data_IF_155796746990
#
_entry.id   IF_155796746990
#
_cell.length_a   1.000
_cell.length_b   1.000
_cell.length_c   1.000
_cell.angle_alpha   90.00
_cell.angle_beta   90.00
_cell.angle_gamma   90.00
#
_symmetry.space_group_name_H-M   'P 1'
#
loop_
_entity.id
_entity.type
_entity.pdbx_description
1 polymer ?
#
# COMPACT_ATOMS: atom_id res chain seq x y z
N UNK A 1 24.89 10.08 -27.52
CA UNK A 1 24.55 9.32 -26.50
C UNK A 1 23.58 9.90 -25.52
N UNK A 2 22.54 9.13 -25.23
CA UNK A 2 21.57 10.02 -25.26
C UNK A 2 21.61 10.04 -23.36
N UNK A 3 21.78 11.23 -22.51
CA UNK A 3 22.06 11.29 -21.49
C UNK A 3 20.62 11.57 -20.36
N UNK A 4 20.15 10.40 -20.36
CA UNK A 4 18.80 10.34 -19.64
C UNK A 4 19.82 10.25 -18.43
N UNK A 5 18.93 11.17 -17.31
CA UNK A 5 19.33 11.23 -15.99
C UNK A 5 17.77 11.30 -15.17
N UNK A 6 18.38 10.08 -14.20
CA UNK A 6 17.21 9.89 -13.19
C UNK A 6 18.08 9.90 -11.70
N UNK A 7 17.54 10.36 -10.93
CA UNK A 7 18.42 11.08 -9.65
C UNK A 7 17.40 10.46 -8.54
N UNK A 8 17.43 9.89 -7.38
CA UNK A 8 16.76 9.68 -6.26
C UNK A 8 17.61 10.49 -5.43
N UNK A 9 17.14 11.68 -4.69
CA UNK A 9 17.61 12.60 -3.72
C UNK A 9 16.92 12.43 -2.37
N UNK A 10 17.48 11.69 -1.25
CA UNK A 10 16.58 11.77 -0.12
C UNK A 10 18.01 12.74 1.13
N UNK A 11 17.20 13.96 1.06
CA UNK A 11 18.00 14.31 2.49
C UNK A 11 17.76 13.79 3.52
N UNK A 12 18.76 14.20 4.43
CA UNK A 12 19.00 13.84 6.13
C UNK A 12 18.60 12.40 6.62
N UNK A 13 19.00 11.66 5.32
CA UNK A 13 18.53 9.84 5.19
C UNK A 13 20.30 9.34 5.32
N UNK A 14 19.88 8.07 5.70
CA UNK A 14 21.77 7.16 5.60
C UNK A 14 21.45 5.98 4.77
N UNK A 15 22.61 5.80 4.20
CA UNK A 15 22.04 4.46 2.96
C UNK A 15 21.73 3.28 3.65
N UNK A 16 21.96 3.08 4.58
CA UNK A 16 21.16 1.64 5.39
C UNK A 16 20.08 1.96 5.64
N UNK A 17 19.13 2.67 5.20
CA UNK A 17 18.09 2.68 5.35
C UNK A 17 16.94 3.22 4.57
N UNK A 18 17.77 3.72 3.07
CA UNK A 18 16.84 3.59 2.36
C UNK A 18 17.35 2.54 1.00
N UNK A 19 18.57 1.91 1.07
CA UNK A 19 18.82 1.50 0.53
C UNK A 19 17.68 -0.40 0.15
N UNK A 20 17.48 -0.37 1.39
CA UNK A 20 17.08 -1.55 1.88
C UNK A 20 14.92 -0.88 1.32
N UNK A 21 14.44 0.14 1.54
CA UNK A 21 13.34 0.75 1.44
C UNK A 21 12.91 0.65 -0.29
N UNK A 22 14.38 0.39 -1.15
CA UNK A 22 14.14 0.74 -2.37
C UNK A 22 14.37 -0.79 -3.12
N UNK A 23 15.50 -1.32 -2.42
CA UNK A 23 15.72 -2.95 -2.76
C UNK A 23 14.37 -4.02 -2.75
N UNK A 24 14.16 -3.57 -1.43
CA UNK A 24 12.74 -4.28 -1.03
C UNK A 24 11.30 -3.89 -1.69
N UNK A 25 11.51 -3.50 -2.46
CA UNK A 25 10.41 -3.04 -3.89
C UNK A 25 10.19 -4.88 -4.60
N UNK A 26 8.81 -4.78 -4.01
CA UNK A 26 8.33 -6.62 -4.35
C UNK A 26 8.19 -6.44 -5.77
N UNK A 27 8.46 -7.90 -6.01
CA UNK A 27 8.27 -8.15 -8.00
C UNK A 27 7.48 -7.70 -8.69
N UNK A 28 6.35 -7.49 -7.81
CA UNK A 28 4.71 -7.23 -8.43
C UNK A 28 4.95 -5.49 -8.72
N UNK A 29 5.96 -4.77 -7.80
CA UNK A 29 6.17 -3.34 -7.75
C UNK A 29 6.94 -3.23 -9.28
N UNK A 30 8.10 -3.74 -9.24
CA UNK A 30 8.76 -3.80 -10.39
C UNK A 30 8.28 -4.26 -11.67
N UNK A 31 7.70 -5.08 -11.58
CA UNK A 31 6.98 -5.28 -13.31
C UNK A 31 5.89 -4.56 -13.21
N UNK A 32 4.82 -3.61 -12.15
CA UNK A 32 3.83 -2.80 -12.65
C UNK A 32 4.24 -2.03 -13.06
N UNK A 33 5.56 -0.81 -12.74
CA UNK A 33 6.15 -0.01 -13.06
C UNK A 33 7.43 -0.40 -14.04
N UNK A 34 7.84 -1.03 -14.43
CA UNK A 34 8.62 -1.45 -15.53
C UNK A 34 9.84 -1.14 -14.85
N UNK A 35 10.38 -0.78 -13.54
CA UNK A 35 11.05 -0.97 -12.75
C UNK A 35 12.14 -1.92 -12.47
N UNK A 36 13.06 -1.66 -13.42
CA UNK A 36 14.56 -2.27 -13.80
C UNK A 36 15.91 -1.19 -12.30
N UNK A 37 16.13 -1.95 -11.08
CA UNK A 37 16.78 -2.02 -10.61
C UNK A 37 18.50 -2.42 -10.14
N UNK A 38 18.21 -2.56 -11.64
CA UNK A 38 19.46 -3.66 -11.50
C UNK A 38 21.18 -2.92 -12.19
N UNK A 39 20.54 -1.37 -12.46
CA UNK A 39 21.77 -0.14 -12.74
C UNK A 39 21.59 0.51 -11.83
N UNK A 40 21.36 0.29 -10.31
CA UNK A 40 20.71 1.39 -9.54
C UNK A 40 22.36 1.39 -8.73
N UNK A 41 22.57 2.66 -8.49
CA UNK A 41 24.30 3.42 -8.38
C UNK A 41 23.73 4.41 -6.63
N UNK A 42 24.76 3.70 -5.66
CA UNK A 42 24.39 4.62 -4.66
C UNK A 42 26.00 5.45 -4.00
N UNK A 43 25.33 6.79 -3.46
CA UNK A 43 26.08 7.83 -2.93
C UNK A 43 26.02 7.82 -1.43
N UNK A 44 26.42 7.97 -0.48
CA UNK A 44 25.64 8.70 0.58
C UNK A 44 27.29 9.94 1.23
N UNK A 45 26.96 11.01 1.65
CA UNK A 45 27.40 11.81 2.22
C UNK A 45 26.63 12.11 3.78
N UNK A 46 27.56 13.29 4.73
CA UNK A 46 26.69 13.77 5.49
C UNK A 46 25.53 14.01 5.56
N UNK A 47 25.22 14.80 4.36
CA UNK A 47 24.08 15.54 4.19
C UNK A 47 22.71 14.80 3.58
N UNK A 48 22.88 13.60 3.11
CA UNK A 48 22.02 12.32 2.41
C UNK A 48 22.34 11.76 1.89
N UNK A 49 21.82 11.17 0.66
CA UNK A 49 21.56 9.73 -0.05
C UNK A 49 21.25 10.26 -1.17
N UNK A 50 21.92 9.60 -2.30
CA UNK A 50 22.18 9.72 -3.68
C UNK A 50 22.06 8.25 -4.61
N UNK A 51 20.39 8.48 -5.02
CA UNK A 51 20.52 6.88 -6.23
C UNK A 51 20.42 7.64 -7.70
N UNK A 52 21.23 6.48 -8.50
CA UNK A 52 21.13 7.58 -10.08
C UNK A 52 20.99 6.10 -10.28
N UNK A 53 19.92 5.86 -11.47
CA UNK A 53 19.63 5.07 -12.43
C UNK A 53 19.96 5.31 -13.89
N UNK A 54 20.58 3.89 -14.25
CA UNK A 54 21.26 3.43 -16.04
C UNK A 54 19.94 3.24 -16.84
N UNK A 55 19.20 3.84 -17.23
CA UNK A 55 18.04 3.33 -18.11
C UNK A 55 16.92 3.97 -18.41
N UNK A 56 15.79 3.35 -19.26
CA UNK A 56 14.57 4.86 -19.39
C UNK A 56 13.54 4.46 -18.59
N UNK A 57 13.51 4.30 -17.31
CA UNK A 57 12.44 3.86 -16.55
C UNK A 57 11.77 4.91 -15.98
N UNK A 58 10.34 4.97 -16.05
CA UNK A 58 9.79 6.38 -15.45
C UNK A 58 9.17 6.04 -14.15
N UNK A 59 9.96 5.87 -13.30
CA UNK A 59 9.58 5.95 -11.64
C UNK A 59 8.86 6.81 -10.60
N UNK A 60 7.48 7.45 -11.54
CA UNK A 60 6.87 8.30 -10.40
C UNK A 60 6.43 7.85 -8.93
N UNK A 61 7.49 6.36 -9.14
CA UNK A 61 6.36 5.32 -7.67
C UNK A 61 8.21 5.65 -7.01
N UNK A 62 9.51 5.54 -7.55
CA UNK A 62 10.31 5.46 -6.11
C UNK A 62 10.85 6.90 -5.90
N UNK A 63 9.74 7.60 -5.91
CA UNK A 63 9.80 8.76 -4.71
C UNK A 63 9.24 8.35 -3.84
N UNK A 64 8.24 8.18 -3.92
CA UNK A 64 6.60 7.88 -3.36
C UNK A 64 6.84 7.07 -2.42
N UNK A 65 6.93 5.55 -2.81
CA UNK A 65 7.16 4.72 -1.80
C UNK A 65 8.27 4.18 -1.09
N UNK A 66 9.86 4.88 -1.10
CA UNK A 66 10.49 4.93 -0.13
C UNK A 66 9.75 6.50 0.94
N UNK A 67 9.95 7.54 0.68
CA UNK A 67 8.90 8.11 1.18
C UNK A 67 7.70 8.45 2.65
N UNK A 68 7.01 6.90 2.38
CA UNK A 68 5.90 6.69 2.45
C UNK A 68 6.44 5.28 3.47
N UNK A 69 7.81 4.25 3.69
CA UNK A 69 7.64 3.43 4.48
C UNK A 69 8.82 3.91 5.59
N UNK A 70 9.72 4.95 4.90
CA UNK A 70 10.56 5.73 6.15
C UNK A 70 9.96 7.31 6.64
N UNK A 71 8.38 7.37 6.12
CA UNK A 71 8.34 8.76 6.42
C UNK A 71 9.18 9.89 6.49
N UNK A 72 9.71 9.89 5.24
CA UNK A 72 10.98 10.86 4.99
C UNK A 72 10.65 11.84 3.48
N UNK A 73 11.32 12.80 3.85
CA UNK A 73 11.49 13.51 2.02
C UNK A 73 12.58 13.02 1.38
N UNK A 74 11.72 12.49 0.22
CA UNK A 74 12.82 11.67 -1.16
C UNK A 74 12.27 12.66 -2.25
N UNK A 75 13.04 13.23 -3.26
CA UNK A 75 12.67 13.73 -4.53
C UNK A 75 13.23 13.15 -5.60
N UNK A 76 12.26 12.76 -6.41
CA UNK A 76 12.91 11.95 -7.63
C UNK A 76 12.97 13.30 -8.87
N UNK A 77 14.27 13.34 -10.15
CA UNK A 77 14.92 14.68 -10.12
C UNK A 77 14.90 13.54 -11.66
N UNK A 78 14.77 14.18 -12.53
CA UNK A 78 14.90 13.48 -14.23
C UNK A 78 15.55 14.90 -15.30
N UNK A 79 15.60 14.08 -16.36
CA UNK A 79 15.94 14.71 -17.78
C UNK A 79 16.20 14.09 -18.69
N UNK A 80 15.26 14.31 -19.65
CA UNK A 80 15.26 13.67 -21.27
C UNK A 80 14.96 14.59 -22.20
N UNK A 81 15.34 14.10 -23.28
CA UNK A 81 15.11 14.59 -24.80
C UNK A 81 14.10 15.85 -24.72
N UNK A 82 12.54 15.39 -24.32
CA UNK A 82 11.35 16.37 -24.02
C UNK A 82 11.43 17.06 -22.82
N UNK A 83 12.31 17.95 -22.22
CA UNK A 83 12.85 18.26 -20.84
C UNK A 83 12.87 17.35 -19.89
N UNK A 84 12.51 18.33 -18.75
CA UNK A 84 13.20 17.38 -17.26
C UNK A 84 11.89 18.12 -16.31
N UNK A 85 12.73 17.51 -14.85
CA UNK A 85 11.16 17.65 -13.72
C UNK A 85 11.76 17.08 -12.87
N UNK A 86 10.65 17.33 -11.97
CA UNK A 86 11.17 16.53 -10.66
C UNK A 86 9.51 16.72 -9.95
N UNK A 87 9.88 15.86 -9.01
CA UNK A 87 8.69 14.86 -8.25
C UNK A 87 9.36 15.22 -6.77
N UNK A 88 8.37 15.82 -5.52
CA UNK A 88 8.83 15.88 -4.33
C UNK A 88 7.58 14.81 -3.59
N UNK A 89 8.48 14.14 -2.52
CA UNK A 89 7.41 13.65 -1.92
C UNK A 89 7.62 13.51 -0.59
N UNK A 90 6.81 13.36 0.43
CA UNK A 90 7.06 13.09 1.94
C UNK A 90 6.42 12.46 2.69
N UNK A 91 6.39 11.34 2.95
CA UNK A 91 5.39 10.46 3.75
C UNK A 91 4.90 9.91 3.06
N UNK A 92 4.98 9.53 1.49
CA UNK A 92 3.91 8.83 0.36
C UNK A 92 2.43 9.51 -0.24
N UNK A 93 2.84 11.34 -0.21
CA UNK A 93 2.26 12.20 -0.22
C UNK A 93 2.82 13.39 -1.56
N UNK A 94 2.45 12.92 -2.89
CA UNK A 94 3.32 14.17 -3.32
C UNK A 94 2.91 15.38 -3.23
N UNK A 95 4.09 15.90 -2.51
CA UNK A 95 4.23 17.62 -2.05
C UNK A 95 3.83 18.65 -2.80
N UNK A 96 5.13 18.25 -4.02
CA UNK A 96 4.87 19.07 -5.55
C UNK A 96 5.43 18.12 -6.22
N UNK A 97 5.38 18.53 -7.83
CA UNK A 97 5.50 18.07 -9.20
C UNK A 97 6.09 19.38 -10.19
N UNK A 98 7.00 19.20 -10.74
CA UNK A 98 7.23 20.29 -11.71
C UNK A 98 7.98 19.93 -13.62
N UNK A 99 7.47 20.07 -14.44
CA UNK A 99 7.71 19.80 -15.25
C UNK A 99 8.46 21.07 -15.92
N UNK A 100 9.99 21.44 -16.55
CA UNK A 100 10.09 22.14 -17.19
C UNK A 100 9.70 22.60 -19.05
N UNK A 101 8.71 21.97 -19.05
CA UNK A 101 8.64 21.91 -20.67
C UNK A 101 7.20 21.76 -20.92
N UNK A 102 6.11 22.76 -20.58
CA UNK A 102 4.66 21.71 -21.09
C UNK A 102 4.11 21.78 -22.65
N UNK A 103 3.89 20.91 -22.70
CA UNK A 103 3.98 20.74 -24.42
C UNK A 103 2.42 22.25 -24.48
N UNK A 104 2.66 22.79 -25.75
CA UNK A 104 1.75 23.94 -25.88
C UNK A 104 0.25 24.07 -25.98
N UNK A 105 -0.31 22.49 -25.81
CA UNK A 105 -1.48 22.51 -25.35
C UNK A 105 -1.82 22.68 -24.16
N UNK A 106 -1.11 22.41 -22.80
CA UNK A 106 -0.98 22.35 -21.66
C UNK A 106 -1.83 23.60 -21.00
N UNK A 107 -2.64 23.67 -19.85
CA UNK A 107 -3.18 24.56 -19.35
C UNK A 107 -2.30 25.10 -18.22
N UNK A 108 -1.96 26.73 -18.35
CA UNK A 108 -0.72 27.18 -17.22
C UNK A 108 -1.22 26.81 -15.53
N UNK A 109 0.52 26.39 -15.28
CA UNK A 109 0.31 25.90 -14.62
C UNK A 109 -0.26 26.40 -12.90
N UNK A 110 -0.94 25.73 -12.64
CA UNK A 110 -1.67 25.99 -10.93
C UNK A 110 -0.87 26.42 -10.13
N UNK A 111 0.51 26.07 -10.17
CA UNK A 111 1.67 26.67 -9.02
C UNK A 111 2.48 26.96 -9.73
N UNK A 112 3.04 28.62 -9.20
CA UNK A 112 4.30 29.26 -9.50
C UNK A 112 5.19 28.79 -8.98
N UNK A 113 6.29 29.30 -10.08
CA UNK A 113 8.54 29.13 -9.76
C UNK A 113 8.25 29.20 -8.13
N UNK A 114 8.16 29.86 -7.74
CA UNK A 114 8.04 30.78 -6.21
C UNK A 114 7.62 29.80 -5.14
N UNK A 115 6.71 29.14 -5.90
CA UNK A 115 5.49 28.36 -4.75
C UNK A 115 6.18 26.92 -4.44
N UNK A 116 7.07 26.96 -5.99
CA UNK A 116 7.88 25.66 -6.08
C UNK A 116 9.09 25.82 -5.27
N UNK A 117 9.90 26.61 -4.94
CA UNK A 117 10.81 27.43 -4.50
C UNK A 117 10.71 27.25 -3.34
N UNK A 118 9.51 27.52 -2.49
CA UNK A 118 9.32 27.86 -1.03
C UNK A 118 9.05 26.14 -0.59
N UNK A 119 8.51 25.33 -1.51
CA UNK A 119 8.61 23.79 -0.82
C UNK A 119 9.49 23.44 -1.40
N UNK A 120 10.31 23.65 -1.83
CA UNK A 120 11.88 22.90 -2.19
C UNK A 120 12.78 23.28 -0.96
N UNK A 121 12.85 24.95 -0.79
CA UNK A 121 13.55 24.87 0.47
C UNK A 121 13.34 24.81 1.71
N UNK A 122 11.99 24.54 2.16
CA UNK A 122 11.77 23.69 3.49
C UNK A 122 12.20 22.24 3.46
N UNK A 123 12.28 21.84 2.30
CA UNK A 123 12.66 20.15 2.60
C UNK A 123 14.18 20.43 2.47
N UNK A 124 15.15 21.05 1.54
CA UNK A 124 16.58 20.97 1.27
C UNK A 124 17.04 22.19 2.09
N UNK A 125 16.77 22.98 2.50
CA UNK A 125 17.27 24.16 3.65
C UNK A 125 17.80 24.88 2.92
N UNK A 126 17.55 25.15 1.85
CA UNK A 126 18.13 26.17 0.42
C UNK A 126 17.51 26.90 0.53
N UNK A 127 18.19 28.09 -0.41
CA UNK A 127 18.26 29.52 -0.60
C UNK A 127 16.90 29.51 -1.50
N UNK A 128 15.84 30.22 -1.17
CA UNK A 128 14.37 30.72 -1.83
C UNK A 128 14.68 30.96 -3.16
N UNK A 129 15.30 32.20 -3.04
CA UNK A 129 15.24 33.23 -4.40
C UNK A 129 15.95 32.65 -5.25
N UNK A 130 16.95 31.96 -5.35
CA UNK A 130 18.24 31.60 -5.63
C UNK A 130 17.49 30.16 -6.40
N UNK A 131 16.26 29.71 -6.00
CA UNK A 131 15.94 28.39 -6.96
C UNK A 131 14.64 29.13 -7.28
N UNK A 132 13.62 30.03 -6.90
CA UNK A 132 13.01 30.73 -8.01
C UNK A 132 13.17 30.87 -9.21
N UNK A 133 14.70 31.44 -9.32
CA UNK A 133 15.70 31.78 -10.59
C UNK A 133 15.75 30.94 -11.19
N UNK A 134 16.06 29.72 -10.65
CA UNK A 134 16.34 28.54 -11.49
C UNK A 134 14.88 27.92 -12.11
N UNK A 135 13.80 28.06 -11.39
CA UNK A 135 12.60 27.62 -11.93
C UNK A 135 11.89 28.39 -12.73
N UNK A 136 12.30 29.81 -12.93
CA UNK A 136 11.34 30.92 -13.54
C UNK A 136 12.50 30.93 -15.19
N UNK A 137 13.62 30.22 -15.19
CA UNK A 137 14.52 30.61 -16.55
C UNK A 137 13.87 29.81 -17.73
N UNK A 138 12.94 30.61 -18.88
CA UNK A 138 12.45 29.94 -19.58
C UNK A 138 13.50 30.57 -20.88
N UNK A 139 15.03 30.21 -20.74
CA UNK A 139 15.60 30.90 -21.72
C UNK A 139 15.75 29.63 -22.93
N UNK A 140 15.61 30.30 -23.85
CA UNK A 140 15.25 29.10 -25.03
C UNK A 140 16.52 28.36 -25.65
N UNK A 141 17.79 29.07 -25.36
CA UNK A 141 18.64 28.63 -25.64
C UNK A 141 19.73 27.27 -24.51
N UNK A 142 18.86 27.59 -23.28
CA UNK A 142 19.66 26.63 -22.22
C UNK A 142 18.68 25.22 -22.30
N UNK A 143 20.18 23.91 -22.20
CA UNK A 143 19.61 22.68 -22.78
C UNK A 143 19.03 22.69 -21.51
N UNK A 144 17.79 21.53 -21.40
CA UNK A 144 17.08 21.12 -19.99
C UNK A 144 18.29 20.28 -18.66
N UNK A 145 19.56 19.76 -19.31
CA UNK A 145 20.49 19.50 -18.78
C UNK A 145 21.35 20.46 -18.03
N UNK A 146 21.40 21.93 -18.49
CA UNK A 146 22.06 22.94 -17.58
C UNK A 146 21.35 23.38 -16.75
N UNK A 147 19.88 23.62 -16.78
CA UNK A 147 18.85 23.59 -15.93
C UNK A 147 18.60 23.23 -14.88
N UNK A 148 18.75 21.40 -15.10
CA UNK A 148 18.86 20.46 -13.81
C UNK A 148 19.92 20.62 -13.18
N UNK A 149 21.53 21.00 -13.82
CA UNK A 149 22.71 21.18 -12.64
C UNK A 149 22.57 22.04 -12.49
N UNK A 150 21.77 23.58 -12.87
CA UNK A 150 21.77 24.68 -11.98
C UNK A 150 20.93 24.74 -10.87
N UNK A 151 19.63 23.45 -10.97
CA UNK A 151 18.61 23.74 -10.26
C UNK A 151 19.63 22.96 -8.58
N UNK A 152 20.43 21.50 -9.25
CA UNK A 152 21.17 20.63 -8.62
C UNK A 152 22.19 21.48 -7.46
N UNK A 153 22.88 22.23 -8.28
CA UNK A 153 23.89 23.61 -7.57
C UNK A 153 23.13 24.21 -6.21
N UNK A 154 22.18 24.29 -6.41
CA UNK A 154 21.53 25.61 -5.09
C UNK A 154 21.00 25.03 -4.15
N UNK A 155 19.96 23.67 -4.87
CA UNK A 155 18.69 22.06 -3.66
C UNK A 155 20.02 21.82 -3.37
N UNK A 156 21.04 20.99 -3.80
CA UNK A 156 21.52 19.73 -3.01
C UNK A 156 23.17 20.30 -3.61
N UNK A 157 23.82 21.35 -3.36
CA UNK A 157 25.39 21.10 -3.89
C UNK A 157 26.28 19.85 -3.62
N UNK A 158 25.65 19.16 -2.68
CA UNK A 158 26.64 18.00 -1.78
C UNK A 158 25.81 16.40 -2.96
N UNK A 159 24.85 17.09 -3.30
CA UNK A 159 24.66 15.89 -4.37
C UNK A 159 25.13 15.71 -5.93
N UNK A 160 25.52 17.13 -6.33
CA UNK A 160 26.44 17.02 -7.39
C UNK A 160 27.44 16.90 -7.00
N UNK A 161 27.95 17.19 -6.13
CA UNK A 161 29.92 16.57 -5.63
C UNK A 161 29.96 15.42 -5.80
N UNK A 162 28.90 14.43 -5.41
CA UNK A 162 28.80 13.00 -5.38
C UNK A 162 28.52 12.04 -6.78
N UNK A 163 27.92 13.45 -7.33
CA UNK A 163 28.00 12.80 -9.20
C UNK A 163 28.75 12.99 -9.76
N UNK A 164 29.74 14.42 -9.79
CA UNK A 164 31.22 14.36 -10.07
C UNK A 164 32.06 13.85 -9.67
N UNK A 165 32.14 13.56 -8.51
CA UNK A 165 33.57 12.74 -8.11
C UNK A 165 33.42 11.05 -8.26
N UNK A 166 32.37 10.61 -9.01
CA UNK A 166 32.39 9.55 -9.68
C UNK A 166 31.90 7.99 -8.05
N UNK A 167 31.54 8.63 -7.16
CA UNK A 167 31.57 7.97 -5.95
C UNK A 167 30.37 6.92 -5.68
N UNK A 168 29.68 6.81 -7.20
CA UNK A 168 28.38 6.06 -7.05
C UNK A 168 29.22 4.35 -7.45
N UNK A 169 28.47 3.58 -6.40
CA UNK A 169 28.56 2.19 -6.02
C UNK A 169 27.58 1.24 -6.54
N UNK A 170 27.69 -0.12 -6.92
CA UNK A 170 26.34 -0.34 -7.23
C UNK A 170 26.21 -1.43 -5.41
N UNK A 171 25.03 -1.96 -5.77
CA UNK A 171 24.46 -2.38 -4.32
C UNK A 171 25.27 -3.43 -3.19
N UNK A 172 25.51 -2.46 -2.19
CA UNK A 172 26.06 -3.40 -1.35
C UNK A 172 25.42 -4.31 -0.91
N UNK A 173 25.57 -5.43 -0.60
CA UNK A 173 24.97 -6.40 0.39
C UNK A 173 25.41 -5.84 1.95
N UNK A 174 24.26 -5.73 3.00
CA UNK A 174 24.89 -5.34 4.20
C UNK A 174 26.08 -6.41 4.53
N UNK A 175 27.05 -5.76 5.41
CA UNK A 175 28.16 -6.51 5.55
C UNK A 175 27.49 -7.29 6.63
N UNK A 176 27.97 -8.76 7.03
CA UNK A 176 27.78 -9.52 7.93
C UNK A 176 28.31 -8.58 9.44
N UNK A 177 27.60 -8.76 10.62
CA UNK A 177 28.15 -8.58 11.80
C UNK A 177 29.01 -8.82 11.76
N UNK A 178 30.31 -8.06 12.30
CA UNK A 178 32.21 -8.07 11.77
C UNK A 178 32.12 -8.89 13.44
N UNK A 179 32.16 -10.40 13.32
CA UNK A 179 32.84 -10.91 14.91
C UNK A 179 33.97 -10.84 15.76
N UNK A 180 34.44 -9.17 15.89
CA UNK A 180 35.41 -9.27 16.47
C UNK A 180 35.54 -7.93 17.10
N UNK A 181 34.41 -7.36 18.16
CA UNK A 181 34.20 -6.66 19.66
C UNK A 181 33.77 -7.26 20.51
N UNK A 182 34.13 -6.76 21.90
CA UNK A 182 34.11 -7.27 23.05
C UNK A 182 32.86 -7.52 23.33
N UNK A 183 32.40 -8.30 23.78
CA UNK A 183 31.38 -8.72 24.46
C UNK A 183 30.95 -7.77 25.59
N UNK A 184 30.26 -7.13 25.64
CA UNK A 184 29.51 -5.85 26.98
C UNK A 184 28.09 -7.10 27.31
N UNK A 185 27.64 -7.30 28.76
CA UNK A 185 26.94 -7.86 28.81
C UNK A 185 25.56 -7.71 28.73
N UNK A 186 24.59 -8.02 27.65
CA UNK A 186 23.39 -7.90 27.68
C UNK A 186 22.93 -9.18 26.94
N UNK A 187 22.02 -9.77 27.94
CA UNK A 187 21.39 -10.67 28.09
C UNK A 187 20.68 -10.80 26.23
N UNK A 188 21.39 -11.69 25.44
CA UNK A 188 21.07 -12.41 24.34
C UNK A 188 19.79 -12.59 23.79
N UNK A 189 18.74 -11.74 23.36
CA UNK A 189 17.42 -11.92 22.83
C UNK A 189 18.21 -12.13 21.12
N UNK A 190 18.93 -12.68 20.63
CA UNK A 190 18.96 -13.38 19.27
C UNK A 190 17.92 -14.41 19.00
N UNK A 191 16.89 -14.25 17.99
CA UNK A 191 16.02 -14.85 17.83
C UNK A 191 17.53 -15.73 16.89
N UNK A 192 17.44 -17.27 16.87
CA UNK A 192 18.49 -17.94 16.09
C UNK A 192 17.75 -17.93 14.87
N UNK A 193 18.73 -17.61 13.90
CA UNK A 193 18.54 -17.64 12.83
C UNK A 193 17.85 -19.06 11.91
N UNK A 194 16.56 -19.34 11.93
CA UNK A 194 15.84 -20.26 11.51
C UNK A 194 15.84 -20.00 10.13
N UNK A 195 16.27 -21.10 9.49
CA UNK A 195 15.75 -20.83 7.73
C UNK A 195 14.59 -20.21 7.45
N UNK A 196 14.20 -19.48 6.28
CA UNK A 196 12.75 -18.64 6.14
C UNK A 196 12.04 -19.60 6.27
N UNK A 197 11.24 -18.79 7.82
CA UNK A 197 9.82 -19.35 7.92
C UNK A 197 8.85 -19.69 6.50
N UNK A 198 8.67 -21.23 6.44
CA UNK A 198 7.79 -21.55 5.48
C UNK A 198 6.52 -19.99 4.70
N UNK A 199 6.46 -19.39 4.26
CA UNK A 199 5.17 -18.39 4.28
C UNK A 199 4.11 -19.27 5.33
N UNK A 200 3.59 -19.09 6.09
CA UNK A 200 2.00 -19.11 6.67
C UNK A 200 1.27 -19.86 5.26
N UNK A 201 0.91 -21.08 6.09
CA UNK A 201 -0.39 -21.33 5.16
C UNK A 201 -1.86 -20.59 5.67
N UNK A 202 -2.86 -20.63 4.68
CA UNK A 202 -4.20 -20.41 5.26
C UNK A 202 -4.85 -20.90 6.38
N UNK A 203 -4.19 -21.82 7.01
CA UNK A 203 -4.60 -22.66 8.07
C UNK A 203 -3.70 -21.80 9.24
N UNK A 204 -2.42 -20.84 9.06
CA UNK A 204 -2.63 -20.35 9.76
C UNK A 204 -3.75 -19.35 11.04
N UNK A 205 -5.08 -19.26 10.58
CA UNK A 205 -6.03 -18.70 11.03
C UNK A 205 -6.65 -19.56 11.97
N UNK A 206 -6.58 -20.67 11.92
CA UNK A 206 -7.30 -21.86 12.74
C UNK A 206 -7.53 -21.75 14.01
N UNK A 207 -6.28 -21.41 14.40
CA UNK A 207 -6.17 -21.05 16.17
C UNK A 207 -7.22 -19.80 16.43
N UNK A 208 -7.23 -18.82 15.67
CA UNK A 208 -8.65 -17.19 15.75
C UNK A 208 -9.42 -17.95 15.48
N UNK A 209 -9.98 -18.82 14.25
CA UNK A 209 -11.42 -19.42 13.83
C UNK A 209 -12.14 -19.56 15.09
N UNK A 210 -13.04 -18.65 15.39
CA UNK A 210 -14.75 -18.90 16.51
C UNK A 210 -16.12 -18.65 15.89
N UNK A 211 -16.38 -19.39 14.32
CA UNK A 211 -17.41 -19.28 13.63
C UNK A 211 -17.30 -19.56 12.37
N UNK A 212 -18.06 -20.07 11.71
CA UNK A 212 -18.22 -20.31 10.30
C UNK A 212 -19.87 -20.29 10.29
N UNK A 213 -20.36 -19.46 9.07
CA UNK A 213 -21.44 -19.82 8.90
C UNK A 213 -21.36 -19.95 7.06
N UNK A 214 -22.04 -20.56 6.58
CA UNK A 214 -22.33 -20.92 5.29
C UNK A 214 -23.83 -21.28 4.86
N UNK A 215 -24.09 -20.35 3.64
CA UNK A 215 -25.39 -20.14 2.71
C UNK A 215 -25.18 -21.20 1.59
N UNK A 216 -25.59 -22.94 1.36
CA UNK A 216 -25.79 -23.49 0.08
C UNK A 216 -26.37 -22.67 -0.56
N UNK A 217 -26.45 -22.49 -2.02
CA UNK A 217 -27.07 -22.59 -3.27
C UNK A 217 -28.53 -22.57 -2.92
N UNK A 218 -29.49 -22.06 -2.67
CA UNK A 218 -31.18 -22.35 -2.64
C UNK A 218 -31.63 -21.61 -2.96
N UNK A 219 -32.39 -22.00 -4.16
CA UNK A 219 -33.55 -21.15 -4.61
C UNK A 219 -33.14 -20.08 -5.78
N UNK A 220 -33.45 -20.15 -6.70
CA UNK A 220 -33.66 -19.03 -8.38
C UNK A 220 -33.84 -17.74 -7.78
N UNK A 221 -34.60 -17.27 -6.83
CA UNK A 221 -35.48 -15.99 -7.10
C UNK A 221 -34.27 -15.00 -7.02
N UNK A 222 -34.85 -13.88 -7.28
CA UNK A 222 -33.93 -12.41 -7.45
C UNK A 222 -34.05 -12.12 -5.91
N UNK A 223 -33.33 -12.49 -5.09
CA UNK A 223 -33.17 -12.08 -3.46
C UNK A 223 -33.20 -10.34 -3.18
N UNK A 224 -32.70 -10.00 -4.18
CA UNK A 224 -32.93 -8.06 -3.63
C UNK A 224 -33.84 -7.69 -4.09
N UNK A 225 -34.79 -8.38 -4.52
CA UNK A 225 -36.31 -8.06 -4.46
C UNK A 225 -37.15 -8.08 -2.89
N UNK A 226 -36.88 -9.61 -2.36
CA UNK A 226 -37.28 -10.16 -1.45
C UNK A 226 -36.25 -9.13 -0.18
N UNK A 227 -35.29 -8.47 -0.33
CA UNK A 227 -34.66 -8.38 0.90
C UNK A 227 -34.48 -6.73 0.88
N UNK A 228 -35.49 -6.18 -0.34
CA UNK A 228 -36.03 -4.32 -0.08
C UNK A 228 -37.31 -4.75 0.60
N UNK A 229 -38.36 -5.84 -0.08
CA UNK A 229 -39.86 -5.93 0.48
C UNK A 229 -39.96 -6.69 2.10
N UNK A 230 -39.10 -7.58 2.55
CA UNK A 230 -39.36 -7.85 3.75
C UNK A 230 -37.67 -8.55 4.16
N UNK A 231 -37.10 -8.05 5.17
CA UNK A 231 -35.89 -8.37 5.50
C UNK A 231 -35.55 -9.51 6.49
N UNK A 232 -36.69 -9.78 7.07
CA UNK A 232 -36.96 -10.73 8.31
C UNK A 232 -36.92 -12.30 7.19
N UNK A 233 -37.26 -12.30 5.85
CA UNK A 233 -37.07 -13.50 5.41
C UNK A 233 -35.94 -13.77 4.45
N UNK A 234 -34.97 -13.33 4.90
CA UNK A 234 -33.71 -13.65 4.52
C UNK A 234 -32.58 -15.06 5.20
N UNK A 235 -32.90 -16.13 4.16
CA UNK A 235 -32.42 -17.87 4.41
C UNK A 235 -31.13 -17.33 5.72
N UNK A 236 -31.29 -17.72 6.59
CA UNK A 236 -29.93 -17.60 7.59
C UNK A 236 -29.10 -18.65 6.90
N UNK A 237 -28.05 -18.21 7.18
CA UNK A 237 -26.51 -18.87 7.28
C UNK A 237 -26.79 -20.23 8.17
N UNK A 238 -26.48 -21.19 7.44
CA UNK A 238 -25.97 -22.39 8.88
C UNK A 238 -25.14 -22.14 9.45
N UNK A 239 -25.18 -22.64 10.66
CA UNK A 239 -23.91 -22.70 11.29
C UNK A 239 -23.05 -23.87 11.08
N UNK A 240 -21.80 -24.16 10.52
CA UNK A 240 -20.67 -25.04 10.41
C UNK A 240 -19.79 -24.98 11.70
N UNK A 241 -19.84 -26.84 12.01
CA UNK A 241 -19.11 -27.05 12.77
C UNK A 241 -17.51 -27.23 12.46
N UNK A 242 -16.84 -26.51 13.17
CA UNK A 242 -15.38 -26.18 12.67
C UNK A 242 -14.41 -26.62 13.69
N UNK A 243 -14.52 -27.14 14.63
CA UNK A 243 -14.19 -27.50 16.31
C UNK A 243 -12.93 -28.60 15.45
N UNK A 244 -12.82 -29.41 14.60
CA UNK A 244 -11.69 -29.87 13.73
C UNK A 244 -11.22 -29.77 12.20
N UNK A 245 -11.09 -28.57 11.91
CA UNK A 245 -11.16 -27.77 10.68
C UNK A 245 -9.65 -27.78 10.57
N UNK A 246 -9.16 -28.69 9.28
CA UNK A 246 -7.52 -28.18 9.34
C UNK A 246 -7.29 -27.60 7.75
N UNK A 247 -6.09 -27.26 6.84
CA UNK A 247 -6.61 -26.62 5.69
C UNK A 247 -7.20 -27.14 4.99
N UNK A 248 -7.33 -28.50 5.06
CA UNK A 248 -8.65 -29.22 4.06
C UNK A 248 -9.38 -28.67 3.98
N UNK A 249 -10.48 -28.62 5.13
CA UNK A 249 -11.76 -28.06 5.11
C UNK A 249 -12.04 -26.49 4.87
N UNK A 250 -10.93 -25.69 5.68
CA UNK A 250 -10.50 -24.50 5.09
C UNK A 250 -10.57 -24.29 3.54
N UNK A 251 -9.67 -25.13 2.76
CA UNK A 251 -9.70 -24.51 1.69
C UNK A 251 -11.08 -25.56 0.70
N UNK A 252 -11.44 -26.00 1.00
CA UNK A 252 -12.27 -26.97 0.81
C UNK A 252 -14.03 -25.91 0.61
N UNK A 253 -14.11 -24.97 1.91
CA UNK A 253 -15.26 -24.56 2.01
C UNK A 253 -14.65 -22.95 1.18
N UNK A 254 -13.84 -22.76 1.04
CA UNK A 254 -13.32 -21.55 0.22
C UNK A 254 -13.92 -22.11 -1.34
N UNK A 255 -13.16 -22.94 -1.44
CA UNK A 255 -13.53 -23.26 -3.14
C UNK A 255 -15.02 -23.94 -3.54
N UNK A 256 -15.38 -24.25 -2.35
CA UNK A 256 -17.09 -24.41 -2.54
C UNK A 256 -17.87 -23.30 -2.40
N UNK A 257 -17.22 -21.88 -2.00
CA UNK A 257 -17.76 -20.63 -2.35
C UNK A 257 -17.27 -20.30 -3.82
N UNK A 258 -15.94 -20.45 -3.84
CA UNK A 258 -15.67 -19.73 -5.41
C UNK A 258 -16.12 -20.66 -6.74
N UNK A 259 -17.03 -21.96 -6.65
CA UNK A 259 -17.42 -23.11 -7.63
C UNK A 259 -18.28 -22.43 -7.84
N UNK A 260 -19.29 -21.49 -6.33
CA UNK A 260 -20.85 -21.30 -6.69
C UNK A 260 -21.42 -22.22 -6.03
N UNK A 261 -20.76 -23.38 -5.69
CA UNK A 261 -21.90 -24.05 -4.09
C UNK A 261 -22.29 -23.58 -3.13
N UNK A 262 -21.37 -22.76 -2.64
CA UNK A 262 -21.57 -21.47 -1.84
C UNK A 262 -22.42 -20.09 -1.95
N UNK A 263 -23.57 -19.65 -2.26
CA UNK A 263 -24.17 -17.99 -1.64
C UNK A 263 -23.65 -17.36 -0.83
N UNK A 264 -23.42 -17.86 0.38
CA UNK A 264 -22.65 -16.98 1.46
C UNK A 264 -21.61 -17.93 2.18
N UNK A 265 -20.59 -17.71 2.82
CA UNK A 265 -19.70 -17.79 3.85
C UNK A 265 -18.92 -16.96 4.36
N UNK A 266 -18.91 -17.20 5.94
CA UNK A 266 -18.63 -15.75 7.13
C UNK A 266 -17.61 -17.03 8.11
N UNK A 267 -16.70 -16.19 7.72
CA UNK A 267 -15.31 -16.60 8.73
C UNK A 267 -15.40 -15.61 9.91
N UNK A 268 -15.84 -15.61 11.10
CA UNK A 268 -15.58 -15.04 11.92
C UNK A 268 -14.34 -15.71 13.35
N UNK A 269 -13.63 -14.62 13.29
CA UNK A 269 -12.19 -14.80 14.49
C UNK A 269 -12.05 -13.88 14.98
N UNK A 270 -11.16 -14.61 16.49
CA UNK A 270 -10.40 -13.69 17.18
C UNK A 270 -9.16 -13.49 17.65
N UNK A 271 -8.97 -12.75 17.19
CA UNK A 271 -7.41 -12.30 17.06
C UNK A 271 -6.96 -11.01 17.85
N UNK A 272 -5.75 -11.27 18.58
CA UNK A 272 -5.08 -10.71 19.34
C UNK A 272 -5.01 -9.04 18.91
N UNK A 273 -5.65 -8.04 19.16
CA UNK A 273 -5.52 -6.92 18.48
C UNK A 273 -4.52 -6.03 19.32
N UNK A 274 -4.06 -4.92 19.32
CA UNK A 274 -3.47 -3.91 19.53
C UNK A 274 -3.20 -3.59 20.74
N UNK A 275 -1.96 -4.07 21.49
CA UNK A 275 -1.88 -4.61 22.67
C UNK A 275 -1.10 -3.08 23.35
N UNK A 276 -1.96 -2.43 24.65
CA UNK A 276 -1.00 -1.20 25.59
C UNK A 276 0.15 -1.38 26.42
N UNK A 277 1.30 -1.72 26.16
CA UNK A 277 2.39 -2.16 27.11
C UNK A 277 2.17 -1.88 28.43
N UNK A 278 1.84 -3.04 29.51
CA UNK A 278 1.47 -2.52 30.76
C UNK A 278 2.37 -3.05 31.55
N UNK A 279 3.08 -1.54 31.95
CA UNK A 279 4.33 -1.91 32.51
C UNK A 279 4.72 -2.75 33.40
N UNK A 280 3.70 -2.78 34.79
CA UNK A 280 3.43 -3.21 35.97
C UNK A 280 3.47 -5.15 35.74
N UNK A 281 3.07 -4.98 34.57
CA UNK A 281 2.37 -6.84 34.12
C UNK A 281 4.20 -7.37 33.17
N UNK A 282 5.13 -6.06 32.86
CA UNK A 282 6.08 -6.69 31.81
C UNK A 282 5.61 -7.10 30.52
N UNK A 283 4.52 -7.07 30.17
CA UNK A 283 3.52 -7.22 28.37
C UNK A 283 2.38 -6.39 28.12
N UNK A 284 2.91 -6.47 26.99
CA UNK A 284 1.60 -5.80 26.45
C UNK A 284 0.50 -7.03 26.28
N UNK A 285 -1.14 -6.02 26.82
CA UNK A 285 -1.99 -6.77 26.75
C UNK A 285 -2.85 -6.07 25.58
N UNK A 286 -3.40 -6.82 25.04
CA UNK A 286 -4.02 -6.48 23.83
C UNK A 286 -5.50 -7.36 24.34
N UNK A 287 -6.65 -6.79 24.18
CA UNK A 287 -7.99 -7.21 23.96
C UNK A 287 -7.76 -7.78 22.22
N UNK A 288 -8.81 -9.29 22.55
CA UNK A 288 -9.06 -9.62 21.40
C UNK A 288 -10.15 -8.86 20.74
N UNK A 289 -9.50 -8.90 19.01
CA UNK A 289 -10.64 -7.98 18.55
C UNK A 289 -11.54 -9.37 17.66
N UNK A 290 -12.61 -9.00 16.79
CA UNK A 290 -13.46 -9.49 16.36
C UNK A 290 -12.94 -8.98 14.66
N UNK A 291 -12.10 -10.18 14.50
CA UNK A 291 -12.87 -10.35 12.58
C UNK A 291 -13.83 -11.13 11.92
N UNK A 292 -14.32 -10.69 10.86
CA UNK A 292 -15.21 -11.50 9.78
C UNK A 292 -14.62 -11.54 8.90
N UNK A 293 -14.24 -12.69 8.02
CA UNK A 293 -14.66 -12.19 6.32
C UNK A 293 -16.00 -12.79 6.01
N UNK A 294 -16.31 -12.08 4.74
CA UNK A 294 -17.74 -11.83 4.15
C UNK A 294 -17.57 -12.68 2.61
N UNK A 295 -17.72 -13.68 2.66
CA UNK A 295 -17.87 -13.66 0.92
C UNK A 295 -19.17 -13.97 0.58
N UNK A 296 -19.75 -13.67 -0.61
CA UNK A 296 -21.09 -13.32 -0.68
C UNK A 296 -21.32 -13.24 -2.05
N UNK A 297 -22.60 -14.23 -2.70
CA UNK A 297 -22.97 -13.92 -4.20
C UNK A 297 -24.13 -13.47 -4.34
N UNK A 298 -24.67 -12.67 -5.14
CA UNK A 298 -26.12 -12.34 -5.68
C UNK A 298 -26.03 -11.97 -7.21
N UNK A 299 -26.96 -13.18 -7.62
CA UNK A 299 -27.20 -13.32 -9.30
C UNK A 299 -25.94 -12.98 -10.33
N UNK A 300 -25.41 -14.31 -9.75
CA UNK A 300 -23.80 -14.19 -10.66
C UNK A 300 -22.71 -13.59 -10.21
N UNK A 301 -23.10 -12.20 -9.55
CA UNK A 301 -22.32 -11.43 -8.80
C UNK A 301 -21.81 -11.92 -7.44
N UNK A 302 -20.40 -11.03 -7.33
CA UNK A 302 -20.24 -11.55 -6.15
C UNK A 302 -19.30 -10.77 -5.14
N UNK A 303 -18.96 -11.05 -4.01
CA UNK A 303 -18.31 -9.45 -3.11
C UNK A 303 -17.59 -10.20 -1.96
N UNK A 304 -16.19 -9.75 -1.98
CA UNK A 304 -15.57 -10.16 -0.61
C UNK A 304 -15.40 -9.15 0.04
N UNK A 305 -15.57 -8.94 1.47
CA UNK A 305 -15.27 -7.96 2.86
C UNK A 305 -14.95 -8.52 4.06
N UNK A 306 -14.25 -7.51 4.24
CA UNK A 306 -13.80 -8.21 5.56
C UNK A 306 -14.10 -7.02 6.61
N UNK A 307 -14.68 -7.37 7.96
CA UNK A 307 -15.21 -6.18 9.07
C UNK A 307 -13.82 -6.14 10.37
N UNK A 308 -13.40 -5.36 10.43
CA UNK A 308 -12.17 -5.01 11.26
C UNK A 308 -12.86 -4.36 12.87
N UNK A 309 -13.30 -5.23 14.05
CA UNK A 309 -13.71 -4.54 14.79
C UNK A 309 -12.64 -3.76 15.30
N UNK A 310 -11.40 -3.72 15.27
CA UNK A 310 -9.98 -3.34 15.88
C UNK A 310 -10.10 -1.83 15.91
N UNK A 311 -10.50 -1.52 14.52
CA UNK A 311 -10.76 0.47 13.85
C UNK A 311 -11.78 0.58 13.67
N UNK A 312 -12.55 -0.73 13.59
CA UNK A 312 -14.07 -0.14 12.82
C UNK A 312 -14.25 -0.11 11.64
N UNK A 313 -13.32 -0.68 10.48
CA UNK A 313 -12.80 -0.62 9.89
C UNK A 313 -13.91 -1.48 8.44
N UNK A 314 -14.09 -1.52 7.73
CA UNK A 314 -14.58 -2.19 6.51
C UNK A 314 -13.79 -2.15 5.74
N UNK A 315 -13.09 -3.12 4.71
CA UNK A 315 -12.36 -3.72 3.28
C UNK A 315 -12.82 -4.53 2.43
N UNK A 316 -12.78 -3.95 1.56
CA UNK A 316 -13.94 -4.62 0.43
C UNK A 316 -12.63 -5.17 -0.34
N UNK A 317 -12.51 -6.23 -1.32
CA UNK A 317 -12.05 -6.89 -2.29
C UNK A 317 -12.50 -6.05 -3.23
N UNK A 318 -11.24 -5.13 -4.44
CA UNK A 318 -11.26 -4.37 -5.30
C UNK A 318 -11.63 -5.08 -6.75
N UNK A 319 -12.84 -5.43 -7.18
CA UNK A 319 -13.20 -5.81 -8.44
C UNK A 319 -12.58 -5.19 -9.83
N UNK A 320 -12.76 -3.62 -10.25
CA UNK A 320 -12.13 -2.81 -10.98
C UNK A 320 -11.28 -2.09 -10.30
N UNK A 321 -10.14 -2.44 -10.36
CA UNK A 321 -8.97 -1.89 -9.76
C UNK A 321 -8.46 -0.43 -10.83
N UNK A 322 -8.86 -0.76 -12.08
CA UNK A 322 -8.29 0.64 -12.90
C UNK A 322 -9.71 1.69 -12.50
N UNK A 323 -10.98 1.14 -12.00
CA UNK A 323 -11.64 2.69 -11.61
C UNK A 323 -11.56 2.78 -10.55
N UNK A 324 -11.05 1.59 -9.43
CA UNK A 324 -10.75 2.56 -7.71
C UNK A 324 -9.82 3.65 -7.82
N UNK A 325 -8.38 3.04 -8.83
CA UNK A 325 -7.19 3.89 -8.71
C UNK A 325 -7.53 5.48 -10.04
N UNK A 326 -8.08 5.11 -10.84
CA UNK A 326 -8.09 6.67 -12.10
C UNK A 326 -9.52 7.39 -11.96
N UNK A 327 -10.87 6.73 -11.35
CA UNK A 327 -11.67 7.79 -11.20
C UNK A 327 -11.92 9.05 -9.97
N UNK A 328 -12.12 9.48 -9.74
CA UNK A 328 -12.44 10.10 -8.38
C UNK A 328 -13.15 10.16 -8.37
N UNK A 329 -13.07 10.34 -6.48
CA UNK A 329 -14.42 9.80 -5.58
C UNK A 329 -15.77 10.31 -5.82
N UNK A 330 -15.77 10.84 -6.22
CA UNK A 330 -17.12 11.98 -5.87
C UNK A 330 -18.18 11.26 -7.83
N UNK A 331 -17.03 10.31 -8.41
CA UNK A 331 -17.39 10.10 -9.49
C UNK A 331 -17.95 8.95 -9.62
N UNK A 332 -17.39 7.88 -8.78
CA UNK A 332 -17.47 6.41 -8.63
C UNK A 332 -18.67 6.19 -8.80
N UNK A 333 -19.32 5.18 -9.68
CA UNK A 333 -20.29 4.46 -9.38
C UNK A 333 -20.56 3.94 -8.91
N UNK A 334 -22.07 3.85 -8.38
CA UNK A 334 -22.65 3.52 -7.24
C UNK A 334 -23.64 2.14 -7.89
N UNK A 335 -23.95 0.73 -7.44
CA UNK A 335 -24.77 -0.41 -7.71
C UNK A 335 -25.60 -0.92 -6.51
N UNK A 336 -26.41 -1.30 -6.63
CA UNK A 336 -27.16 -2.21 -5.53
C UNK A 336 -26.72 -3.65 -5.34
N UNK A 337 -26.42 -3.96 -3.71
CA UNK A 337 -25.94 -5.26 -3.81
C UNK A 337 -26.63 -5.72 -2.31
N UNK A 338 -27.37 -6.93 -2.48
CA UNK A 338 -28.29 -7.16 -1.52
C UNK A 338 -28.84 -6.07 -0.59
N UNK A 339 -29.43 -4.96 -1.30
CA UNK A 339 -30.30 -4.34 -0.75
C UNK A 339 -29.61 -2.98 -0.69
N UNK A 340 -28.18 -2.85 -0.46
CA UNK A 340 -27.48 -2.27 -0.16
C UNK A 340 -26.48 -1.42 -1.44
N UNK A 341 -26.23 -0.05 -0.91
CA UNK A 341 -25.48 0.89 -1.61
C UNK A 341 -24.35 0.76 -1.60
N UNK A 342 -23.22 0.64 -2.73
CA UNK A 342 -22.23 0.06 -2.41
C UNK A 342 -21.42 0.42 -4.21
N UNK A 343 -20.30 0.99 -4.11
CA UNK A 343 -18.91 0.90 -4.69
C UNK A 343 -18.82 0.23 -5.90
N UNK A 344 -19.75 0.53 -7.45
CA UNK A 344 -19.67 -0.87 -8.01
C UNK A 344 -18.25 -1.45 -8.26
N UNK A 345 -17.09 -0.52 -7.99
CA UNK A 345 -15.77 -1.47 -8.30
C UNK A 345 -15.85 -2.43 -7.21
N UNK A 346 -15.93 -2.64 -6.21
CA UNK A 346 -16.34 -3.63 -5.12
C UNK A 346 -16.93 -5.00 -5.55
N UNK A 347 -17.86 -4.78 -6.91
CA UNK A 347 -18.50 -6.14 -6.62
C UNK A 347 -18.05 -6.41 -8.41
N UNK A 348 -17.69 -8.36 -8.29
CA UNK A 348 -17.70 -8.83 -9.42
C UNK A 348 -18.44 -8.84 -10.22
N UNK A 349 -18.67 -8.38 -11.39
CA UNK A 349 -19.99 -9.17 -12.08
C UNK A 349 -20.06 -10.36 -12.88
N UNK A 350 -19.08 -11.34 -12.36
CA UNK A 350 -19.14 -12.83 -12.87
C UNK A 350 -17.96 -13.44 -11.88
N UNK A 351 -17.96 -15.05 -11.75
CA UNK A 351 -17.15 -15.32 -10.77
C UNK A 351 -15.86 -15.15 -10.90
N UNK A 352 -14.79 -14.28 -10.63
CA UNK A 352 -13.40 -14.39 -10.51
C UNK A 352 -12.93 -15.31 -9.27
N UNK A 353 -13.25 -16.42 -9.22
CA UNK A 353 -12.77 -17.06 -8.11
C UNK A 353 -11.13 -17.45 -7.96
N UNK A 354 -10.27 -17.23 -9.31
CA UNK A 354 -9.20 -17.20 -9.11
C UNK A 354 -8.52 -15.71 -7.77
N UNK A 355 -9.06 -14.47 -7.87
CA UNK A 355 -8.53 -13.45 -7.65
C UNK A 355 -9.25 -13.25 -5.81
N UNK A 356 -10.13 -13.76 -6.27
CA UNK A 356 -11.17 -13.73 -4.91
C UNK A 356 -10.62 -15.10 -3.86
N UNK A 357 -9.55 -16.51 -4.14
CA UNK A 357 -9.18 -16.89 -3.49
C UNK A 357 -7.63 -16.91 -3.28
N UNK A 358 -7.29 -16.35 -4.12
CA UNK A 358 -6.09 -15.99 -3.77
C UNK A 358 -6.03 -15.05 -2.62
N UNK A 359 -6.60 -13.78 -2.67
CA UNK A 359 -6.25 -13.06 -1.64
C UNK A 359 -7.34 -13.18 -0.84
N UNK A 360 -8.44 -13.95 -0.36
CA UNK A 360 -8.83 -14.81 0.64
C UNK A 360 -7.29 -15.70 1.50
N UNK A 361 -6.79 -16.64 0.68
CA UNK A 361 -5.69 -17.31 1.26
C UNK A 361 -4.48 -16.56 1.83
N UNK A 362 -4.38 -15.24 1.19
CA UNK A 362 -3.33 -14.60 1.58
C UNK A 362 -3.59 -13.97 3.16
N UNK A 363 -4.97 -13.33 3.24
CA UNK A 363 -5.69 -13.04 4.43
C UNK A 363 -5.64 -13.53 5.59
N UNK A 364 -6.03 -15.18 5.13
CA UNK A 364 -6.31 -15.64 6.43
C UNK A 364 -5.05 -16.58 6.38
N UNK A 365 -3.82 -16.24 5.53
CA UNK A 365 -2.31 -16.89 6.38
C UNK A 365 -1.46 -15.77 7.11
N UNK A 366 -2.28 -14.55 6.95
CA UNK A 366 -1.41 -13.43 7.66
C UNK A 366 -2.19 -12.68 8.56
N UNK A 367 -3.48 -13.60 9.19
CA UNK A 367 -5.12 -12.58 10.23
C UNK A 367 -4.03 -11.69 10.99
N UNK A 368 -3.10 -12.44 11.92
CA UNK A 368 -2.38 -11.47 12.83
C UNK A 368 -1.53 -10.03 12.57
N UNK A 369 -1.68 -10.27 10.87
CA UNK A 369 -0.31 -8.74 10.78
C UNK A 369 -1.40 -8.49 9.66
N UNK A 370 -2.32 -8.43 9.73
CA UNK A 370 -3.51 -8.60 8.01
C UNK A 370 -3.02 -6.77 7.95
N UNK A 371 -2.69 -6.06 8.89
CA UNK A 371 -2.46 -4.25 7.78
C UNK A 371 -1.85 -4.52 6.83
N UNK A 372 -0.53 -5.27 6.67
CA UNK A 372 0.08 -5.69 5.34
C UNK A 372 -0.51 -6.04 4.54
N UNK A 373 -1.78 -7.03 4.41
CA UNK A 373 -2.81 -7.53 3.64
C UNK A 373 -3.19 -6.44 3.30
N UNK A 374 -4.03 -5.94 4.07
CA UNK A 374 -5.03 -4.98 3.89
C UNK A 374 -4.03 -3.53 3.07
N UNK A 375 -3.23 -3.42 3.30
CA UNK A 375 -2.26 -1.76 3.09
C UNK A 375 -3.18 -2.15 1.65
N UNK A 376 -3.81 -0.88 1.84
CA UNK A 376 -4.20 0.27 0.19
C UNK A 376 -2.60 0.73 -0.64
N UNK A 377 -1.87 0.95 0.63
CA UNK A 377 -0.72 1.39 -0.36
C UNK A 377 0.63 0.53 -0.30
N UNK A 378 0.55 -0.41 0.50
CA UNK A 378 1.36 -1.30 0.78
C UNK A 378 1.18 -2.46 -0.88
N UNK A 379 -0.12 -2.61 -1.07
CA UNK A 379 -0.63 -3.86 -2.18
C UNK A 379 -1.35 -3.08 -3.19
N UNK A 380 -1.50 -1.71 -3.02
CA UNK A 380 -1.54 -1.00 -4.58
C UNK A 380 -3.26 -1.00 -4.55
N UNK A 381 -4.02 -0.79 -3.75
CA UNK A 381 -5.55 -0.98 -4.04
C UNK A 381 -5.93 -2.52 -4.51
N UNK A 382 -5.22 -3.38 -3.68
CA UNK A 382 -6.24 -4.73 -3.67
C UNK A 382 -7.22 -4.60 -2.69
N UNK A 383 -6.95 -4.10 -1.93
CA UNK A 383 -8.31 -3.71 -0.95
C UNK A 383 -8.90 -2.22 -0.41
N UNK A 384 -10.08 -1.87 -0.49
CA UNK A 384 -10.69 -0.57 -0.37
C UNK A 384 -10.43 -0.53 0.70
N UNK A 385 -10.52 0.66 1.33
CA UNK A 385 -10.21 1.14 2.50
C UNK A 385 -11.40 2.22 2.98
N UNK A 386 -12.56 1.32 4.15
CA UNK A 386 -12.94 2.54 4.62
C UNK A 386 -13.41 2.16 6.41
N UNK A 387 -12.12 2.54 6.91
CA UNK A 387 -11.97 3.40 8.35
C UNK A 387 -11.97 4.34 8.32
N UNK A 388 -12.62 4.84 9.70
CA UNK A 388 -12.75 6.34 10.37
C UNK A 388 -11.58 6.83 10.90
N UNK A 389 -11.34 8.52 10.35
CA UNK A 389 -10.20 8.76 11.13
C UNK A 389 -9.79 8.67 12.45
N UNK A 390 -10.98 8.81 13.71
CA UNK A 390 -10.61 7.95 14.53
C UNK A 390 -11.86 6.71 15.52
N UNK A 391 -11.21 6.09 16.12
CA UNK A 391 -12.33 4.83 16.64
C UNK A 391 -13.70 5.55 17.31
N UNK A 392 -13.81 5.97 17.61
CA UNK A 392 -14.78 6.65 18.58
C UNK A 392 -16.10 5.68 18.77
N UNK A 393 -17.06 6.28 19.92
CA UNK A 393 -18.13 5.12 20.09
C UNK A 393 -18.92 5.63 18.84
N UNK A 394 -19.14 6.52 18.26
CA UNK A 394 -20.04 6.61 16.96
C UNK A 394 -20.02 5.44 15.81
N UNK A 395 -18.19 5.35 15.68
CA UNK A 395 -17.86 4.40 14.66
C UNK A 395 -18.03 3.10 14.95
N UNK A 396 -17.69 3.14 15.83
CA UNK A 396 -17.81 1.64 17.00
C UNK A 396 -19.42 1.43 16.96
N UNK A 397 -20.03 2.17 16.30
CA UNK A 397 -21.93 1.70 16.83
C UNK A 397 -22.44 1.05 14.73
N UNK A 398 -21.96 2.73 14.28
CA UNK A 398 -21.96 2.23 12.76
C UNK A 398 -21.46 1.14 12.27
N UNK A 399 -19.89 0.66 12.88
CA UNK A 399 -19.52 -0.62 12.58
C UNK A 399 -20.26 -1.96 12.75
N UNK A 400 -20.94 -1.60 13.95
CA UNK A 400 -21.49 -2.53 14.19
C UNK A 400 -22.75 -2.84 13.20
N UNK A 401 -23.44 -1.91 12.84
CA UNK A 401 -24.59 -1.75 12.34
C UNK A 401 -24.30 -2.12 10.82
N UNK A 402 -22.79 -1.61 10.21
CA UNK A 402 -22.58 -2.30 8.92
C UNK A 402 -22.69 -4.12 8.83
N UNK A 403 -21.97 -4.50 10.44
CA UNK A 403 -21.72 -5.59 10.13
C UNK A 403 -22.98 -6.33 10.37
N UNK A 404 -24.07 -6.34 11.26
CA UNK A 404 -25.32 -6.70 10.96
C UNK A 404 -25.89 -6.54 9.34
N UNK A 405 -25.79 -5.66 8.82
CA UNK A 405 -26.27 -5.16 7.22
C UNK A 405 -25.79 -6.66 6.54
N UNK A 406 -24.42 -7.03 6.81
CA UNK A 406 -23.19 -8.00 5.88
C UNK A 406 -23.40 -8.89 6.47
N UNK A 407 -23.39 -9.42 8.21
CA UNK A 407 -23.39 -10.65 8.63
C UNK A 407 -24.83 -10.97 8.72
N UNK A 408 -25.48 -11.91 8.71
CA UNK A 408 -26.86 -12.52 9.12
C UNK A 408 -27.04 -13.21 10.25
N UNK A 409 -27.40 -12.29 11.93
CA UNK A 409 -28.18 -12.73 12.67
C UNK A 409 -29.10 -14.04 12.47
#
# INVERSE_FOLDING_TARGET
>A
MSAFVSLLICPNQRLRHIQPAVSNLSVDVMRLYELDLSGLRWAECRQGVLARFEGSCYPEMLARIPSAKLECTVMHLWYREDGWGFRLCFKGSVEDAFEGAPSADSPPPSVTPEQHAARLARRFKADRESLAACLASDTPEESGQESLERLLRVLAPWAQELLASGQLAPVRPAPAPDSSSPKENTPSLEPAQRPPEREPGPEACLPFLTGVKALRRGWPFPLSLLYRLLPQKRPVPETVSHQDWTARELNGVLDQFCSGGLDRLELDFAVPGEGTYVRRLGKAVGQACRLTLVLIREKGRCMCLLLDGQVSGVYYLIADRNTYMTVDIHDLKKTVFHGQEVEAYTVFDGPRPDVIRREAELLLSRLDCRDGVLSATGRMGVWSRQVPMTNTQTAKRLHQELRDCWTMK
#
